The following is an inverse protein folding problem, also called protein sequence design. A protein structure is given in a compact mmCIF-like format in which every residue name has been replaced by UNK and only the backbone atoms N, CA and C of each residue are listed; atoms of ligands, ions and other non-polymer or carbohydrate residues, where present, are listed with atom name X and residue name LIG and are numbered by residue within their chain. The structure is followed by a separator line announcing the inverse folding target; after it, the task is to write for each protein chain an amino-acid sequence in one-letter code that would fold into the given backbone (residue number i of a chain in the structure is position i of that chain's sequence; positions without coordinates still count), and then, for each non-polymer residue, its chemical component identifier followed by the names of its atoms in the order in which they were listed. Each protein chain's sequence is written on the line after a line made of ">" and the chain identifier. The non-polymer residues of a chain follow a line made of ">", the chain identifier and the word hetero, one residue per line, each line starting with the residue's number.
data_IF_806942095688
#
_entry.id   IF_806942095688
#
_cell.length_a   1.000
_cell.length_b   1.000
_cell.length_c   1.000
_cell.angle_alpha   90.00
_cell.angle_beta   90.00
_cell.angle_gamma   90.00
#
_symmetry.space_group_name_H-M   'P 1'
#
loop_
_entity.id
_entity.type
_entity.pdbx_description
1 polymer ?
#
# COMPACT_ATOMS: atom_id res chain seq x y z
N UNK A 1 -12.56 -9.86 0.35
CA UNK A 1 -12.89 -8.53 0.71
C UNK A 1 -12.86 -7.62 -0.98
N UNK A 2 -13.73 -6.92 -1.58
CA UNK A 2 -13.22 -6.72 -2.65
C UNK A 2 -12.16 -5.67 -2.89
N UNK A 3 -11.64 -6.25 -4.29
CA UNK A 3 -10.20 -5.62 -4.41
C UNK A 3 -9.97 -4.31 -4.46
N UNK A 4 -10.83 -3.72 -5.25
CA UNK A 4 -10.92 -2.52 -4.96
C UNK A 4 -11.12 -1.90 -3.61
N UNK A 5 -11.18 -2.66 -2.28
CA UNK A 5 -11.08 -1.79 -1.28
C UNK A 5 -10.16 -1.91 -0.50
N UNK A 6 -9.64 -3.32 -0.78
CA UNK A 6 -8.04 -3.75 -0.78
C UNK A 6 -7.10 -2.17 -0.80
N UNK A 7 -6.85 -2.30 -2.27
CA UNK A 7 -6.35 -1.11 -3.10
C UNK A 7 -6.47 0.04 -2.17
N UNK A 8 -7.85 0.20 -2.27
CA UNK A 8 -8.37 1.76 -1.45
C UNK A 8 -8.15 1.55 0.05
N UNK A 9 -8.30 1.08 0.85
CA UNK A 9 -7.72 0.61 2.43
C UNK A 9 -6.02 0.89 2.46
N UNK A 10 -5.30 0.27 1.58
CA UNK A 10 -3.84 0.53 1.35
C UNK A 10 -3.49 1.73 1.05
N UNK A 11 -4.02 2.39 0.27
CA UNK A 11 -3.38 3.85 -0.37
C UNK A 11 -3.57 4.64 0.97
N UNK A 12 -5.17 4.54 1.44
CA UNK A 12 -5.28 5.18 2.67
C UNK A 12 -4.53 4.96 3.45
N UNK A 13 -4.12 4.08 4.06
CA UNK A 13 -3.30 3.30 5.41
C UNK A 13 -1.78 4.12 4.88
N UNK A 14 -1.59 4.15 3.57
CA UNK A 14 -0.28 4.40 3.29
C UNK A 14 -0.11 6.27 3.85
N UNK A 15 -1.17 6.74 3.06
CA UNK A 15 -1.24 8.04 3.39
C UNK A 15 -1.78 9.09 4.68
N UNK A 16 -2.00 8.07 5.70
CA UNK A 16 -2.37 8.21 7.39
C UNK A 16 -1.66 7.48 8.24
N UNK A 17 -1.40 6.35 7.94
CA UNK A 17 -0.19 5.94 9.06
C UNK A 17 0.84 5.05 8.01
N UNK A 18 1.72 5.47 7.08
CA UNK A 18 2.77 5.42 6.78
C UNK A 18 3.69 4.54 7.49
N UNK A 19 3.45 5.05 8.65
CA UNK A 19 5.03 4.71 10.04
C UNK A 19 4.70 3.18 10.66
N UNK A 20 3.35 2.74 10.00
CA UNK A 20 2.55 1.27 10.26
C UNK A 20 3.34 0.23 9.82
N UNK A 21 3.98 0.76 8.48
CA UNK A 21 4.27 0.04 7.41
C UNK A 21 5.96 -0.44 7.62
N UNK A 22 6.44 -1.60 7.94
CA UNK A 22 8.18 -1.80 7.27
C UNK A 22 8.35 -1.52 5.79
N UNK A 23 9.33 -1.05 5.98
CA UNK A 23 10.37 -0.60 4.49
C UNK A 23 10.21 -1.74 3.68
N UNK A 24 10.69 -2.92 4.28
CA UNK A 24 10.59 -4.20 3.80
C UNK A 24 9.64 -4.51 2.97
N UNK A 25 8.32 -4.53 3.66
CA UNK A 25 6.86 -4.81 3.32
C UNK A 25 6.32 -4.04 2.16
N UNK A 26 6.86 -2.59 1.63
CA UNK A 26 6.48 -1.36 1.33
C UNK A 26 7.22 -2.16 -0.41
N UNK A 27 8.99 -2.08 0.12
CA UNK A 27 9.91 -2.47 -1.35
C UNK A 27 9.39 -3.72 -2.15
N UNK A 28 8.51 -5.07 -1.19
CA UNK A 28 8.14 -6.34 -1.32
C UNK A 28 6.54 -5.84 -2.52
N UNK A 29 5.88 -5.29 -2.19
CA UNK A 29 4.51 -4.30 -2.58
C UNK A 29 4.74 -3.84 -3.93
N UNK A 30 6.33 -2.93 -4.02
CA UNK A 30 6.39 -2.32 -5.08
C UNK A 30 6.99 -3.54 -5.99
N UNK A 31 7.60 -4.52 -5.56
CA UNK A 31 7.91 -5.38 -6.51
C UNK A 31 7.02 -6.12 -6.99
N UNK A 32 6.12 -6.74 -6.15
CA UNK A 32 5.09 -7.63 -6.98
C UNK A 32 4.04 -6.53 -7.71
N UNK A 33 3.75 -5.41 -7.52
CA UNK A 33 3.36 -4.88 -8.33
C UNK A 33 3.77 -4.70 -9.84
N UNK A 34 4.95 -4.28 -9.75
CA UNK A 34 5.65 -4.26 -11.08
C UNK A 34 5.93 -5.27 -12.08
N UNK A 35 5.60 -6.74 -11.43
CA UNK A 35 5.54 -8.13 -12.30
C UNK A 35 4.21 -7.90 -12.82
N UNK A 36 2.91 -7.57 -12.43
CA UNK A 36 1.64 -7.37 -12.92
C UNK A 36 1.55 -6.66 -14.02
N UNK A 37 1.76 -7.74 -15.32
CA UNK A 37 1.57 -7.22 -16.74
C UNK A 37 0.34 -7.31 -17.33
N UNK A 38 -0.44 -6.00 -17.17
CA UNK A 38 -2.07 -5.84 -16.76
C UNK A 38 -3.15 -6.90 -16.50
N UNK A 39 -3.03 -6.77 -15.33
CA UNK A 39 -3.81 -8.00 -14.58
C UNK A 39 -4.75 -8.20 -14.63
N UNK A 40 -6.19 -9.08 -15.08
CA UNK A 40 -7.39 -9.22 -14.51
C UNK A 40 -7.29 -9.17 -12.80
N UNK A 41 -8.71 -9.01 -12.83
CA UNK A 41 -9.14 -8.59 -11.65
C UNK A 41 -9.50 -9.57 -10.66
N UNK A 42 -9.36 -10.92 -11.43
CA UNK A 42 -9.32 -12.11 -10.41
C UNK A 42 -7.86 -12.30 -9.57
N UNK A 43 -7.07 -12.14 -10.53
CA UNK A 43 -5.50 -12.24 -10.55
C UNK A 43 -5.09 -11.39 -9.95
N UNK A 44 -5.49 -10.17 -9.96
CA UNK A 44 -5.38 -9.25 -8.53
C UNK A 44 -5.50 -9.26 -7.11
N UNK A 45 -6.88 -9.82 -6.96
CA UNK A 45 -7.35 -10.20 -5.74
C UNK A 45 -6.94 -11.70 -5.44
N UNK A 46 -6.51 -12.95 -6.29
CA UNK A 46 -6.04 -13.85 -5.84
C UNK A 46 -4.19 -13.51 -4.93
N UNK A 47 -3.39 -12.16 -6.44
CA UNK A 47 -2.25 -12.30 -5.48
C UNK A 47 -1.99 -11.23 -4.58
N UNK A 48 -2.94 -9.95 -3.98
CA UNK A 48 -2.62 -9.29 -3.13
C UNK A 48 -3.49 -9.85 -1.97
N UNK A 49 -4.49 -10.75 -2.15
CA UNK A 49 -4.64 -11.90 -0.93
C UNK A 49 -4.06 -12.85 -0.51
N UNK A 50 -3.06 -13.69 -1.22
CA UNK A 50 -1.63 -14.35 -1.42
C UNK A 50 -1.04 -13.25 -0.39
N UNK A 51 -0.64 -12.10 -1.04
CA UNK A 51 0.62 -11.26 -0.48
C UNK A 51 -0.20 -11.02 1.20
N UNK A 52 -1.10 -10.92 1.35
CA UNK A 52 -1.62 -9.97 2.51
C UNK A 52 -1.83 -11.41 3.86
N UNK A 53 -2.00 -12.57 3.38
CA UNK A 53 -1.48 -13.83 4.14
C UNK A 53 -0.15 -13.73 4.95
N UNK A 54 0.49 -13.74 3.61
CA UNK A 54 2.12 -13.73 4.34
C UNK A 54 2.49 -12.41 4.95
N UNK A 55 2.15 -11.27 4.88
CA UNK A 55 2.33 -9.85 5.44
C UNK A 55 0.97 -9.43 6.39
N UNK A 56 1.08 -10.08 7.31
CA UNK A 56 0.26 -10.16 8.70
C UNK A 56 0.66 -8.68 9.22
N UNK A 57 1.02 -8.14 9.36
CA UNK A 57 1.26 -7.16 10.00
C UNK A 57 0.64 -5.55 9.15
N UNK A 58 0.79 -6.02 8.04
CA UNK A 58 0.33 -5.19 7.07
C UNK A 58 -1.14 -4.94 6.91
N UNK A 59 -1.75 -6.76 6.57
CA UNK A 59 -3.10 -6.87 6.97
C UNK A 59 -3.58 -6.34 7.76
N UNK A 60 -3.37 -6.66 9.24
CA UNK A 60 -3.85 -5.96 10.49
C UNK A 60 -3.54 -4.48 10.35
N UNK A 61 -3.14 -3.96 9.67
CA UNK A 61 -2.87 -2.30 9.96
C UNK A 61 -4.20 -2.06 8.43
N UNK A 62 -4.51 -2.82 7.74
CA UNK A 62 -5.16 -2.59 6.60
C UNK A 62 -6.90 -2.97 6.84
N UNK A 63 -6.49 -3.89 8.44
CA UNK A 63 -8.30 -4.56 8.86
C UNK A 63 -9.14 -3.32 8.81
N UNK A 64 -8.77 -2.15 9.85
CA UNK A 64 -9.35 -1.11 10.58
C UNK A 64 -10.25 -0.28 8.96
N UNK A 65 -9.58 -0.21 8.08
CA UNK A 65 -9.64 0.60 7.12
C UNK A 65 -10.94 0.03 6.26
N UNK A 66 -10.90 -1.57 5.86
CA UNK A 66 -11.17 -2.41 5.16
C UNK A 66 -12.50 -2.61 6.34
N UNK A 67 -12.94 -2.51 7.10
CA UNK A 67 -14.19 -3.14 8.15
C UNK A 67 -14.36 -1.95 8.72
N UNK A 68 -13.91 -0.88 8.81
CA UNK A 68 -14.82 0.43 9.46
C UNK A 68 -14.60 0.77 8.32
N UNK A 69 -16.20 1.40 7.47
CA UNK A 69 -16.53 2.19 6.39
C UNK A 69 -16.01 3.68 6.97
N UNK A 70 -16.38 3.79 7.95
CA UNK A 70 -15.88 5.27 8.30
C UNK A 70 -14.86 6.05 7.73
N UNK A 71 -13.26 5.46 7.65
CA UNK A 71 -12.23 5.75 7.35
C UNK A 71 -12.07 6.13 5.99
N UNK A 72 -12.85 5.28 5.29
CA UNK A 72 -12.93 5.07 3.82
C UNK A 72 -14.25 5.79 3.28
N UNK A 73 -15.41 6.21 4.04
CA UNK A 73 -16.40 7.04 4.28
C UNK A 73 -15.63 8.58 3.63
N UNK A 74 -14.43 9.10 4.34
CA UNK A 74 -14.02 10.63 3.72
C UNK A 74 -13.30 10.13 2.94
N UNK A 75 -13.04 8.83 2.24
CA UNK A 75 -12.47 9.45 0.97
C UNK A 75 -13.25 9.45 -0.50
N UNK A 76 -12.56 9.77 -1.17
CA UNK A 76 -12.81 9.54 -2.99
C UNK A 76 -13.54 8.66 -3.24
N UNK A 77 -14.49 8.28 -3.31
CA UNK A 77 -15.14 6.97 -4.24
C UNK A 77 -14.52 6.77 -5.53
N UNK A 78 -13.58 5.68 -5.18
CA UNK A 78 -12.76 5.27 -6.35
C UNK A 78 -13.77 4.78 -7.59
N UNK A 79 -13.62 5.44 -8.81
CA UNK A 79 -14.58 4.49 -9.79
C UNK A 79 -15.08 3.14 -10.05
N UNK A 80 -16.40 2.43 -9.92
CA UNK A 80 -16.60 1.50 -9.99
C UNK A 80 -15.55 0.47 -10.82
N UNK A 81 -16.10 -1.25 -10.27
CA UNK A 81 -15.21 -2.28 -10.75
C UNK A 81 -15.34 -2.48 -12.43
N UNK A 82 -14.56 -1.43 -13.35
CA UNK A 82 -14.36 -1.62 -14.42
C UNK A 82 -12.80 -2.17 -14.54
N UNK A 83 -12.23 -2.68 -15.16
CA UNK A 83 -10.95 -3.18 -15.36
C UNK A 83 -10.02 -1.77 -15.04
N UNK A 84 -10.11 -0.65 -16.55
CA UNK A 84 -9.67 0.54 -16.32
C UNK A 84 -9.78 1.27 -15.06
N UNK A 85 -10.55 1.14 -14.31
CA UNK A 85 -10.75 1.85 -12.99
C UNK A 85 -8.95 1.44 -12.12
N UNK A 86 -10.19 -0.30 -11.81
CA UNK A 86 -9.05 -0.86 -11.27
C UNK A 86 -7.16 -0.57 -11.20
N UNK A 87 -7.34 -0.75 -12.80
CA UNK A 87 -5.91 -0.03 -12.99
C UNK A 87 -5.39 1.15 -13.01
N UNK A 88 -6.13 2.29 -12.65
CA UNK A 88 -6.36 3.36 -12.01
C UNK A 88 -5.66 3.69 -10.62
N UNK A 89 -6.58 2.68 -9.96
CA UNK A 89 -6.54 2.55 -8.48
C UNK A 89 -4.84 2.10 -8.10
N UNK A 90 -4.43 0.77 -8.57
CA UNK A 90 -3.53 -0.13 -8.37
C UNK A 90 -2.20 1.25 -8.76
N UNK A 91 -2.36 2.22 -9.94
CA UNK A 91 -1.52 2.93 -10.36
C UNK A 91 -1.25 3.69 -9.50
N UNK A 92 -2.56 4.42 -8.46
CA UNK A 92 -2.20 5.40 -7.31
C UNK A 92 -1.78 4.77 -6.06
N UNK A 93 -2.08 3.54 -5.94
CA UNK A 93 -1.71 2.83 -5.01
C UNK A 93 0.08 2.74 -4.94
N UNK A 94 0.38 2.31 -6.13
CA UNK A 94 1.88 2.26 -6.51
C UNK A 94 2.92 3.56 -6.30
N UNK A 95 2.20 4.46 -6.83
CA UNK A 95 2.58 5.76 -6.73
C UNK A 95 3.13 6.29 -5.07
N UNK A 96 1.87 6.15 -4.58
CA UNK A 96 1.47 6.55 -2.92
C UNK A 96 3.18 5.42 -1.90
N UNK A 97 2.90 3.87 -2.72
CA UNK A 97 3.90 3.31 -1.85
C UNK A 97 4.82 3.82 -2.39
N UNK A 98 5.67 3.95 -3.33
CA UNK A 98 6.79 4.79 -4.00
C UNK A 98 7.60 5.94 -3.00
N UNK A 99 6.27 6.73 -2.83
CA UNK A 99 6.61 8.30 -2.01
C UNK A 99 6.95 7.67 -0.28
N UNK A 100 6.07 6.99 -0.04
CA UNK A 100 6.53 6.31 1.35
C UNK A 100 7.72 5.65 1.78
N UNK A 101 8.30 5.07 0.27
CA UNK A 101 9.40 4.44 0.38
C UNK A 101 10.68 5.04 0.55
N UNK A 102 10.46 6.87 -0.68
CA UNK A 102 11.66 7.58 -0.67
C UNK A 102 11.91 8.41 0.65
N UNK A 103 10.66 8.70 1.50
CA UNK A 103 10.82 9.11 2.85
C UNK A 103 11.12 8.31 3.61
N UNK A 104 10.47 7.02 3.83
CA UNK A 104 11.22 6.40 4.83
C UNK A 104 13.14 6.08 4.50
N UNK A 105 13.81 5.72 3.14
CA UNK A 105 14.66 5.83 2.92
C UNK A 105 15.52 6.87 3.22
N UNK A 106 15.52 8.46 3.07
CA UNK A 106 15.62 9.81 3.41
C UNK A 106 15.84 9.83 4.78
N UNK A 107 14.87 9.00 5.71
CA UNK A 107 14.79 9.71 7.13
C UNK A 107 15.64 8.79 7.55
N UNK A 108 15.89 7.04 7.22
CA UNK A 108 16.94 6.38 7.88
C UNK A 108 18.27 7.18 7.45
N UNK A 109 18.95 7.52 6.36
CA UNK A 109 19.96 8.01 5.88
C UNK A 109 20.16 9.52 6.73
N UNK A 110 19.47 10.46 7.13
CA UNK A 110 19.43 11.54 8.10
C UNK A 110 19.81 10.86 9.36
N UNK A 111 19.07 10.05 10.13
CA UNK A 111 19.19 9.36 11.48
C UNK A 111 20.60 8.80 11.46
N UNK A 112 20.72 8.17 10.38
CA UNK A 112 22.69 7.68 10.34
C UNK A 112 23.38 8.65 10.31
N UNK A 113 23.15 10.23 9.46
CA UNK A 113 24.06 10.86 9.47
C UNK A 113 24.42 11.89 10.68
N UNK A 114 23.46 11.70 11.36
CA UNK A 114 23.34 12.83 12.91
C UNK A 114 24.07 11.42 13.90
N UNK A 115 24.03 10.11 14.07
CA UNK A 115 24.35 9.40 15.05
C UNK A 115 26.17 9.32 15.01
N UNK A 116 26.60 9.97 13.69
CA UNK A 116 27.87 9.61 13.11
C UNK A 116 28.88 11.18 13.65
N UNK A 117 28.43 12.26 14.05
CA UNK A 117 28.46 13.40 14.40
C UNK A 117 28.80 13.70 15.64
N UNK A 118 28.18 13.04 16.47
CA UNK A 118 28.19 12.82 18.50
C UNK A 118 29.66 12.14 18.81
N UNK A 119 30.16 11.26 17.79
CA UNK A 119 31.46 10.36 18.35
C UNK A 119 32.66 11.12 18.19
#
# INVERSE_FOLDING_TARGET
>A
MEISRIIQAFTQALKTHSKKFELIDLQDLDQLLVTLDTPTEAELDQILTNWLQTHTEVRDTLRPFAETNKELKNSPKLPSNSEASILQNLFELRQTNQEVIKAKTNQQDQDKSQQSKQG
#
